data_IF_033163794585
#
_entry.id   IF_033163794585
#
_cell.length_a   1.000
_cell.length_b   1.000
_cell.length_c   1.000
_cell.angle_alpha   90.00
_cell.angle_beta   90.00
_cell.angle_gamma   90.00
#
_symmetry.space_group_name_H-M   'P 1'
#
loop_
_entity.id
_entity.type
_entity.pdbx_description
1 polymer ?
#
# COMPACT_ATOMS: atom_id res chain seq x y z
N UNK A 1 -1.99 3.78 -24.90
CA UNK A 1 -1.41 3.65 -23.68
C UNK A 1 -2.07 3.46 -22.48
N UNK A 2 -1.33 2.75 -21.60
CA UNK A 2 -2.32 2.40 -20.72
C UNK A 2 -2.59 3.06 -19.58
N UNK A 3 -4.21 2.40 -19.39
CA UNK A 3 -4.60 3.59 -18.19
C UNK A 3 -4.28 3.19 -16.67
N UNK A 4 -3.78 4.28 -16.70
CA UNK A 4 -2.98 4.61 -15.07
C UNK A 4 -4.43 5.58 -14.09
N UNK A 5 -5.67 5.57 -14.20
CA UNK A 5 -6.74 5.57 -13.64
C UNK A 5 -7.74 5.27 -13.75
N UNK A 6 -8.48 5.18 -12.64
CA UNK A 6 -9.84 4.72 -13.28
C UNK A 6 -11.45 5.37 -13.45
N UNK A 7 -12.54 5.37 -13.59
CA UNK A 7 -13.12 5.90 -13.93
C UNK A 7 -13.42 6.86 -12.96
N UNK A 8 -13.72 6.69 -11.81
CA UNK A 8 -13.86 7.99 -10.59
C UNK A 8 -12.33 8.63 -10.83
N UNK A 9 -11.31 8.24 -10.93
CA UNK A 9 -9.97 9.18 -11.24
C UNK A 9 -8.90 8.76 -10.37
N UNK A 10 -9.46 8.10 -9.82
CA UNK A 10 -8.62 7.38 -8.43
C UNK A 10 -7.32 6.30 -9.54
N UNK A 11 -6.05 6.31 -8.83
CA UNK A 11 -4.68 5.39 -9.37
C UNK A 11 -5.53 4.07 -9.62
N UNK A 12 -5.06 3.18 -10.12
CA UNK A 12 -4.97 1.87 -10.42
C UNK A 12 -3.71 1.40 -9.91
N UNK A 13 -3.78 0.53 -9.08
CA UNK A 13 -2.36 0.73 -8.49
C UNK A 13 -1.83 -0.86 -9.19
N UNK A 14 -1.54 -0.72 -10.75
CA UNK A 14 -0.92 -1.57 -11.31
C UNK A 14 0.89 -1.82 -10.69
N UNK A 15 1.44 -2.66 -11.22
CA UNK A 15 2.62 -3.12 -10.96
C UNK A 15 3.84 -1.84 -11.18
N UNK A 16 3.81 -0.97 -12.69
CA UNK A 16 4.41 -0.05 -12.89
C UNK A 16 3.89 1.39 -11.89
N UNK A 17 2.78 1.48 -11.70
CA UNK A 17 2.52 2.15 -10.97
C UNK A 17 3.13 2.57 -9.59
N UNK A 18 2.73 1.57 -8.75
CA UNK A 18 3.44 1.11 -7.66
C UNK A 18 5.08 1.10 -7.86
N UNK A 19 5.93 0.64 -8.72
CA UNK A 19 7.04 0.51 -8.87
C UNK A 19 7.62 2.29 -9.07
N UNK A 20 7.17 3.09 -9.95
CA UNK A 20 7.40 4.57 -9.82
C UNK A 20 6.87 5.12 -9.35
N UNK A 21 5.90 4.91 -7.92
CA UNK A 21 6.07 5.67 -7.07
C UNK A 21 6.40 5.16 -5.73
N UNK A 22 7.70 4.14 -5.84
CA UNK A 22 7.61 3.31 -4.62
C UNK A 22 8.82 4.53 -4.05
N UNK A 23 9.35 5.15 -4.07
CA UNK A 23 9.96 5.85 -3.35
C UNK A 23 9.63 7.22 -2.68
N UNK A 24 8.33 7.83 -3.05
CA UNK A 24 7.00 8.43 -2.74
C UNK A 24 6.45 7.69 -1.54
N UNK A 25 6.07 6.74 -1.60
CA UNK A 25 5.17 5.79 -0.94
C UNK A 25 6.00 5.56 0.52
N UNK A 26 7.51 5.17 -0.01
CA UNK A 26 8.48 5.11 0.85
C UNK A 26 8.85 6.26 2.40
N UNK A 27 8.92 7.15 1.94
CA UNK A 27 8.69 8.30 2.13
C UNK A 27 7.42 9.00 3.25
N UNK A 28 6.67 8.87 2.34
CA UNK A 28 5.04 9.21 2.98
C UNK A 28 4.46 8.04 4.25
N UNK A 29 4.93 7.09 3.72
CA UNK A 29 3.88 5.90 4.68
C UNK A 29 4.44 4.93 5.11
N UNK A 30 5.82 5.03 5.47
CA UNK A 30 6.93 4.50 6.16
C UNK A 30 5.84 3.53 7.20
N UNK A 31 5.91 4.25 8.19
CA UNK A 31 5.16 3.78 9.79
C UNK A 31 4.51 3.08 9.38
N UNK A 32 3.01 3.40 8.39
CA UNK A 32 2.25 2.35 8.31
C UNK A 32 2.62 0.96 7.94
N UNK A 33 3.74 1.08 6.90
CA UNK A 33 4.34 -0.28 6.41
C UNK A 33 5.07 -0.85 7.29
N UNK A 34 6.24 -0.39 8.13
CA UNK A 34 6.64 -0.83 9.25
C UNK A 34 5.91 -1.74 10.17
N UNK A 35 4.85 -1.15 10.37
CA UNK A 35 3.94 -1.29 11.80
C UNK A 35 3.41 -2.82 10.84
N UNK A 36 2.59 -2.73 9.44
CA UNK A 36 2.35 -3.94 8.83
C UNK A 36 3.55 -5.36 8.56
N UNK A 37 4.63 -4.78 8.61
CA UNK A 37 5.86 -5.58 8.57
C UNK A 37 5.92 -6.51 9.81
N UNK A 38 5.92 -5.42 10.85
CA UNK A 38 6.31 -5.82 12.25
C UNK A 38 5.36 -7.22 12.50
N UNK A 39 3.99 -6.67 12.20
CA UNK A 39 2.61 -7.45 12.73
C UNK A 39 2.89 -8.94 11.82
N UNK A 40 3.19 -8.83 10.53
CA UNK A 40 3.30 -10.10 9.33
C UNK A 40 4.41 -11.07 10.29
N UNK A 41 5.84 -10.34 11.24
CA UNK A 41 6.66 -11.05 11.54
C UNK A 41 6.20 -11.57 12.99
N UNK A 42 5.27 -10.86 13.40
CA UNK A 42 4.99 -11.79 15.03
C UNK A 42 3.96 -13.01 14.81
N UNK A 43 3.27 -12.73 13.93
CA UNK A 43 2.09 -13.61 13.66
C UNK A 43 1.60 -13.62 12.28
N UNK A 44 2.13 -14.69 11.44
CA UNK A 44 2.14 -14.99 9.73
C UNK A 44 0.50 -15.32 9.30
N UNK A 45 -0.53 -15.33 10.30
CA UNK A 45 -2.02 -15.26 9.80
C UNK A 45 -2.49 -13.90 9.56
N UNK A 46 -3.05 -13.80 8.22
CA UNK A 46 -3.85 -12.66 7.71
C UNK A 46 -4.37 -12.04 7.86
N UNK A 47 -5.15 -12.09 9.10
CA UNK A 47 -6.43 -11.82 9.30
C UNK A 47 -6.15 -11.29 10.90
N UNK A 48 -5.17 -11.42 11.36
CA UNK A 48 -4.43 -10.73 12.50
C UNK A 48 -3.55 -9.45 12.13
N UNK A 49 -3.31 -9.37 11.05
CA UNK A 49 -2.89 -7.89 10.20
C UNK A 49 -3.63 -7.24 9.24
N UNK A 50 -4.84 -7.39 9.44
CA UNK A 50 -5.58 -6.80 7.92
C UNK A 50 -6.00 -5.36 8.40
N UNK A 51 -6.20 -4.99 9.59
CA UNK A 51 -6.57 -3.54 9.78
C UNK A 51 -5.14 -2.38 9.49
N UNK A 52 -3.84 -3.11 9.88
CA UNK A 52 -2.78 -2.52 9.37
C UNK A 52 -2.48 -2.38 8.09
N UNK A 53 -3.13 -3.50 7.63
CA UNK A 53 -2.79 -3.70 5.82
C UNK A 53 -3.57 -2.49 5.10
N UNK A 54 -4.91 -2.50 5.67
CA UNK A 54 -6.12 -1.42 5.16
C UNK A 54 -5.64 -0.18 5.46
N UNK A 55 -4.72 -0.34 6.89
CA UNK A 55 -4.22 1.39 6.83
C UNK A 55 -2.54 1.77 5.92
N UNK A 56 -2.10 0.89 5.81
CA UNK A 56 -0.89 0.58 4.69
C UNK A 56 -1.63 1.00 3.08
N UNK A 57 -2.56 0.29 3.06
CA UNK A 57 -3.41 0.89 1.44
C UNK A 57 -4.01 2.04 1.60
N UNK A 58 -4.77 1.98 2.14
CA UNK A 58 -5.34 3.42 2.60
C UNK A 58 -4.39 4.81 2.48
N UNK A 59 -2.79 4.92 3.00
CA UNK A 59 -2.16 5.69 2.70
C UNK A 59 -1.22 5.60 1.44
N UNK A 60 -1.05 4.64 0.44
CA UNK A 60 -0.59 4.49 -0.61
C UNK A 60 -1.17 4.75 -1.81
N UNK A 61 -2.77 5.08 -1.40
CA UNK A 61 -3.57 4.83 -2.60
C UNK A 61 -4.79 6.34 -2.10
N UNK A 62 -4.86 6.40 -0.79
CA UNK A 62 -6.07 7.63 -0.89
C UNK A 62 -5.20 8.46 -0.49
#
# INVERSE_FOLDING_TARGET
MAKVVDATGEPIPTSSVLMSSAKHIEIKCMSENVEFLKCKKKDPNPEKCLDKGRQATRCALG
#
